data_IF_645287322573
#
_entry.id   IF_645287322573
#
_cell.length_a   1.000
_cell.length_b   1.000
_cell.length_c   1.000
_cell.angle_alpha   90.00
_cell.angle_beta   90.00
_cell.angle_gamma   90.00
#
_symmetry.space_group_name_H-M   'P 1'
#
loop_
_entity.id
_entity.type
_entity.pdbx_description
1 polymer ?
#
# COMPACT_ATOMS: atom_id res chain seq x y z
N UNK A 1 -19.59 46.61 32.93
CA UNK A 1 -17.87 46.66 32.36
C UNK A 1 -17.52 45.58 32.98
N UNK A 2 -17.13 44.65 32.98
CA UNK A 2 -16.82 43.72 31.60
C UNK A 2 -17.35 42.21 31.26
N UNK A 3 -17.51 41.59 30.18
CA UNK A 3 -17.28 40.19 29.96
C UNK A 3 -16.09 39.40 29.87
N UNK A 4 -16.09 38.38 29.59
CA UNK A 4 -15.01 37.45 28.79
C UNK A 4 -13.86 37.08 29.64
N UNK A 5 -13.17 35.94 29.62
CA UNK A 5 -14.04 35.06 28.79
C UNK A 5 -12.77 33.57 28.92
N UNK A 6 -14.08 32.02 29.47
CA UNK A 6 -13.51 30.92 29.98
C UNK A 6 -12.85 30.67 28.21
N UNK A 7 -11.64 30.39 28.61
CA UNK A 7 -10.23 29.93 27.54
C UNK A 7 -11.14 28.69 27.12
N UNK A 8 -11.45 28.78 25.34
CA UNK A 8 -11.69 27.76 24.48
C UNK A 8 -10.33 27.07 24.80
N UNK A 9 -10.10 25.57 25.02
CA UNK A 9 -9.22 24.48 25.20
C UNK A 9 -9.56 24.33 23.27
N UNK A 10 -8.71 25.24 22.83
CA UNK A 10 -8.00 24.30 21.71
C UNK A 10 -8.18 22.69 21.80
N UNK A 11 -9.13 21.80 21.63
CA UNK A 11 -8.61 20.39 21.63
C UNK A 11 -8.07 20.29 20.27
N UNK A 12 -6.63 19.97 20.58
CA UNK A 12 -5.53 19.22 19.35
C UNK A 12 -6.19 18.66 18.85
N UNK A 13 -6.01 18.87 16.92
CA UNK A 13 -5.40 18.19 16.03
C UNK A 13 -6.26 16.44 16.46
N UNK A 14 -7.11 16.37 16.12
CA UNK A 14 -8.40 15.57 15.65
C UNK A 14 -7.67 14.84 14.35
N UNK A 15 -6.28 14.43 14.10
CA UNK A 15 -5.95 13.90 12.67
C UNK A 15 -5.00 12.51 12.47
N UNK A 16 -4.66 11.53 13.50
CA UNK A 16 -4.21 10.43 13.80
C UNK A 16 -4.67 9.18 13.31
N UNK A 17 -5.92 8.95 13.84
CA UNK A 17 -6.51 7.81 14.05
C UNK A 17 -7.01 6.35 12.91
N UNK A 18 -7.43 7.29 11.57
CA UNK A 18 -7.88 6.90 10.89
C UNK A 18 -6.96 5.79 9.88
N UNK A 19 -5.85 5.85 10.41
CA UNK A 19 -4.50 5.20 9.17
C UNK A 19 -4.00 4.25 10.09
N UNK A 20 -3.57 2.84 9.12
CA UNK A 20 -2.98 1.60 9.45
C UNK A 20 -2.31 1.53 8.29
N UNK A 21 -0.71 1.08 9.34
CA UNK A 21 0.09 0.85 8.23
C UNK A 21 0.96 -0.54 8.16
N UNK A 22 0.70 -1.17 7.21
CA UNK A 22 1.34 -2.75 6.67
C UNK A 22 3.16 -2.41 6.78
N UNK A 23 3.63 -2.94 7.94
CA UNK A 23 4.87 -2.99 7.64
C UNK A 23 5.16 -3.46 6.60
N UNK A 24 6.46 -3.53 6.11
CA UNK A 24 7.30 -4.66 4.66
C UNK A 24 7.77 -5.37 5.66
N UNK A 25 7.85 -6.80 5.27
CA UNK A 25 8.27 -7.57 6.14
C UNK A 25 9.68 -8.47 5.20
N UNK A 26 10.86 -8.14 6.43
CA UNK A 26 12.69 -8.42 5.67
C UNK A 26 12.65 -9.65 5.79
N UNK A 27 11.72 -10.40 6.37
CA UNK A 27 12.59 -11.37 7.05
C UNK A 27 13.48 -12.57 5.97
N UNK A 28 12.99 -12.67 4.52
CA UNK A 28 13.48 -12.94 3.49
C UNK A 28 14.21 -12.09 2.66
N UNK A 29 14.93 -11.16 3.00
CA UNK A 29 15.38 -10.22 2.36
C UNK A 29 15.17 -9.00 2.35
N UNK A 30 15.42 -8.37 0.88
CA UNK A 30 14.98 -6.88 0.46
C UNK A 30 13.97 -7.09 -0.89
N UNK A 31 13.75 -8.38 -0.91
CA UNK A 31 11.82 -8.16 -1.81
C UNK A 31 11.11 -7.33 -1.41
N UNK A 32 10.13 -6.97 -1.90
CA UNK A 32 8.84 -6.37 -1.59
C UNK A 32 7.70 -7.76 -1.14
N UNK A 33 7.60 -7.52 -0.10
CA UNK A 33 7.00 -8.32 0.97
C UNK A 33 6.39 -7.71 2.26
N UNK A 34 4.93 -7.66 2.64
CA UNK A 34 4.33 -7.25 3.33
C UNK A 34 3.98 -8.29 4.68
N UNK A 35 3.56 -8.06 5.68
CA UNK A 35 3.14 -8.45 7.06
C UNK A 35 1.88 -9.03 6.54
N UNK A 36 1.92 -10.31 6.70
CA UNK A 36 -0.03 -10.70 6.52
C UNK A 36 -0.63 -10.64 7.89
N UNK A 37 0.23 -10.55 9.11
CA UNK A 37 -0.78 -10.25 9.83
C UNK A 37 -1.83 -8.71 10.21
N UNK A 38 -3.25 -9.32 10.49
CA UNK A 38 -3.93 -8.62 10.92
C UNK A 38 -3.61 -7.78 11.45
N UNK A 39 -3.71 -6.69 11.76
CA UNK A 39 -3.79 -5.34 12.95
C UNK A 39 -4.52 -5.52 13.68
N UNK A 40 -4.15 -4.89 14.96
CA UNK A 40 -5.80 -4.93 16.03
C UNK A 40 -6.71 -3.78 15.56
N UNK A 41 -6.13 -2.79 15.32
CA UNK A 41 -6.93 -1.71 15.09
C UNK A 41 -8.18 -1.82 13.54
N UNK A 42 -7.45 -2.95 12.87
CA UNK A 42 -8.61 -3.41 11.86
C UNK A 42 -9.51 -4.44 12.54
N UNK A 43 -9.17 -4.88 13.42
CA UNK A 43 -10.02 -6.00 14.13
C UNK A 43 -11.64 -5.98 14.31
N UNK A 44 -12.75 -6.50 13.87
CA UNK A 44 -13.69 -6.20 13.39
C UNK A 44 -14.63 -5.52 12.57
N UNK A 45 -13.38 -5.20 11.75
CA UNK A 45 -13.73 -3.96 10.55
C UNK A 45 -13.92 -5.16 9.06
N UNK A 46 -12.66 -5.67 9.31
CA UNK A 46 -12.31 -6.42 8.56
C UNK A 46 -12.22 -8.26 8.72
N UNK A 47 -12.51 -9.61 8.33
CA UNK A 47 -12.44 -10.60 8.46
C UNK A 47 -10.96 -10.84 8.35
N UNK A 48 -10.19 -11.81 9.51
CA UNK A 48 -8.78 -12.32 9.32
C UNK A 48 -8.42 -12.72 8.24
N UNK A 49 -9.30 -13.85 7.29
CA UNK A 49 -8.80 -14.09 6.02
C UNK A 49 -9.03 -13.34 4.85
N UNK A 50 -10.00 -12.47 4.75
CA UNK A 50 -10.32 -11.57 3.69
C UNK A 50 -8.83 -10.90 3.48
N UNK A 51 -8.37 -10.01 4.87
CA UNK A 51 -7.19 -9.53 4.86
C UNK A 51 -5.89 -10.27 4.41
N UNK A 52 -6.42 -11.41 5.10
CA UNK A 52 -4.71 -12.27 4.95
C UNK A 52 -4.52 -12.47 3.13
N UNK A 53 -6.13 -13.18 2.58
CA UNK A 53 -5.65 -13.52 1.07
C UNK A 53 -5.22 -12.12 0.22
N UNK A 54 -5.86 -10.93 1.07
CA UNK A 54 -5.45 -9.79 0.02
C UNK A 54 -3.96 -9.11 -0.11
N UNK A 55 -3.33 -9.42 1.31
CA UNK A 55 -1.99 -9.50 1.04
C UNK A 55 -1.22 -10.49 0.72
N UNK A 56 -1.85 -11.47 0.93
CA UNK A 56 -1.10 -12.43 -0.13
C UNK A 56 -0.84 -12.25 -1.26
N UNK A 57 -1.94 -12.18 -1.71
CA UNK A 57 -2.30 -11.63 -3.30
C UNK A 57 -1.17 -10.59 -3.94
N UNK A 58 -1.41 -9.41 -2.84
CA UNK A 58 -0.44 -8.75 -3.13
C UNK A 58 1.05 -8.73 -3.27
N UNK A 59 1.57 -9.54 -2.30
CA UNK A 59 2.92 -10.50 -1.95
C UNK A 59 3.28 -11.32 -3.26
N UNK A 60 2.35 -11.84 -3.93
CA UNK A 60 2.79 -12.62 -4.89
C UNK A 60 2.87 -11.77 -6.14
N UNK A 61 2.01 -10.77 -6.59
CA UNK A 61 2.38 -9.88 -7.56
C UNK A 61 3.76 -8.91 -6.94
N UNK A 62 3.95 -8.93 -5.99
CA UNK A 62 5.56 -8.06 -5.97
C UNK A 62 6.58 -9.44 -6.30
N UNK A 63 6.18 -10.64 -5.72
CA UNK A 63 6.96 -11.27 -6.19
C UNK A 63 7.40 -11.87 -7.70
N UNK A 64 6.31 -11.98 -8.42
CA UNK A 64 6.22 -11.68 -9.95
C UNK A 64 7.21 -10.61 -10.58
N UNK A 65 6.55 -9.19 -9.94
CA UNK A 65 7.27 -8.18 -10.58
C UNK A 65 8.93 -8.30 -10.24
N UNK A 66 9.32 -9.40 -9.27
CA UNK A 66 10.81 -9.24 -9.31
C UNK A 66 11.51 -10.46 -10.04
N UNK A 67 10.52 -11.35 -10.18
CA UNK A 67 11.70 -12.61 -10.54
C UNK A 67 11.60 -12.25 -12.48
N UNK A 68 10.77 -11.68 -13.16
CA UNK A 68 10.82 -10.58 -14.29
C UNK A 68 12.15 -9.91 -14.50
N UNK A 69 12.37 -9.46 -13.84
CA UNK A 69 13.28 -8.34 -13.47
C UNK A 69 14.69 -8.83 -13.29
N UNK A 70 14.83 -10.04 -13.01
CA UNK A 70 16.17 -10.59 -12.27
C UNK A 70 17.14 -11.16 -14.15
N UNK A 71 16.07 -11.88 -14.94
CA UNK A 71 16.46 -12.80 -15.93
C UNK A 71 17.16 -11.59 -16.91
N UNK A 72 16.56 -9.97 -16.71
CA UNK A 72 16.73 -8.99 -18.16
C UNK A 72 18.22 -8.11 -17.11
N UNK A 73 17.99 -8.68 -16.37
CA UNK A 73 19.54 -7.81 -15.54
C UNK A 73 20.92 -8.44 -15.91
N UNK A 74 20.79 -9.31 -16.54
CA UNK A 74 21.85 -10.85 -16.74
C UNK A 74 22.41 -10.24 -18.23
N UNK A 75 20.86 -9.60 -18.82
CA UNK A 75 21.82 -8.76 -20.22
C UNK A 75 22.94 -7.19 -20.10
N UNK A 76 22.28 -6.84 -19.16
CA UNK A 76 23.06 -5.47 -18.75
C UNK A 76 24.15 -5.41 -18.43
N UNK A 77 25.13 -6.33 -18.42
CA UNK A 77 26.51 -6.59 -18.19
C UNK A 77 27.05 -6.35 -19.80
N UNK A 78 26.42 -6.81 -21.19
CA UNK A 78 26.61 -6.78 -22.35
C UNK A 78 26.01 -5.19 -22.56
N UNK A 79 25.56 -4.32 -21.92
CA UNK A 79 24.96 -3.55 -22.54
C UNK A 79 26.06 -2.26 -21.99
N UNK A 80 26.86 -2.55 -21.48
CA UNK A 80 27.90 -0.93 -20.96
C UNK A 80 28.26 -0.91 -22.35
N UNK A 81 28.16 -1.43 -23.69
CA UNK A 81 28.80 -1.39 -25.17
C UNK A 81 27.93 -0.39 -26.21
N UNK A 82 25.95 -0.51 -25.43
CA UNK A 82 25.48 0.25 -26.10
C UNK A 82 24.92 1.50 -25.55
N UNK A 83 25.61 2.25 -25.06
CA UNK A 83 25.97 3.72 -24.26
C UNK A 83 24.36 4.32 -24.01
N UNK A 84 23.40 4.66 -24.96
CA UNK A 84 22.75 5.48 -24.95
C UNK A 84 21.04 4.89 -25.46
N UNK A 85 20.68 4.35 -26.37
CA UNK A 85 19.59 4.12 -27.60
C UNK A 85 18.55 3.40 -26.83
N UNK A 86 18.69 2.51 -25.30
CA UNK A 86 17.28 2.20 -24.27
C UNK A 86 17.20 3.35 -23.68
N UNK A 87 17.21 4.68 -24.15
CA UNK A 87 16.83 5.61 -23.20
C UNK A 87 15.17 5.47 -22.43
N UNK A 88 14.34 4.68 -23.00
CA UNK A 88 12.71 5.42 -23.52
C UNK A 88 11.28 3.86 -23.94
N UNK A 89 12.03 2.88 -24.59
CA UNK A 89 11.25 2.65 -25.41
C UNK A 89 10.76 0.91 -25.00
N UNK A 90 10.16 1.03 -23.66
CA UNK A 90 8.91 0.44 -23.28
C UNK A 90 8.69 0.39 -21.58
N UNK A 91 7.56 0.57 -20.82
CA UNK A 91 6.94 0.06 -19.74
C UNK A 91 7.82 -1.54 -19.28
N UNK A 92 8.54 -0.69 -18.20
CA UNK A 92 9.38 -1.67 -17.49
C UNK A 92 8.67 -3.00 -16.99
N UNK A 93 8.92 -4.25 -17.20
CA UNK A 93 8.16 -5.34 -16.50
C UNK A 93 7.86 -5.22 -15.34
N UNK A 94 8.49 -4.54 -14.43
CA UNK A 94 7.99 -4.59 -13.16
C UNK A 94 7.27 -3.19 -12.76
N UNK A 95 6.85 -2.02 -14.13
CA UNK A 95 6.05 -0.87 -13.97
C UNK A 95 5.15 -1.53 -14.50
N UNK A 96 4.73 -3.03 -15.45
CA UNK A 96 3.65 -3.26 -15.96
C UNK A 96 3.15 -3.73 -14.68
N UNK A 97 3.46 -4.84 -14.03
CA UNK A 97 3.20 -5.57 -12.74
C UNK A 97 2.52 -4.37 -11.66
N UNK A 98 3.49 -3.48 -11.63
CA UNK A 98 2.81 -2.12 -10.42
C UNK A 98 1.44 -1.65 -11.01
N UNK A 99 1.40 -1.53 -11.95
CA UNK A 99 -0.18 -1.15 -12.73
C UNK A 99 -0.69 -2.58 -12.85
N UNK A 100 -0.59 -3.28 -12.95
CA UNK A 100 -1.36 -4.73 -12.04
C UNK A 100 -1.84 -4.60 -10.83
N UNK A 101 -0.81 -4.53 -10.08
CA UNK A 101 -1.12 -4.07 -8.79
C UNK A 101 -2.05 -2.88 -8.40
N UNK A 102 -2.10 -1.76 -8.87
CA UNK A 102 -2.93 -0.37 -8.86
C UNK A 102 -4.48 -0.98 -8.93
N UNK A 103 -4.24 -1.88 -10.28
CA UNK A 103 -6.31 -2.18 -10.51
C UNK A 103 -6.32 -3.34 -9.65
N UNK A 104 -5.76 -4.15 -9.27
CA UNK A 104 -6.11 -5.01 -8.06
C UNK A 104 -6.46 -4.28 -6.90
N UNK A 105 -6.17 -3.38 -6.10
CA UNK A 105 -5.86 -2.86 -5.14
C UNK A 105 -7.46 -1.79 -5.61
N UNK A 106 -7.82 -1.08 -6.95
CA UNK A 106 -9.28 -0.46 -7.18
C UNK A 106 -10.33 -1.59 -6.71
N UNK A 107 -9.85 -2.96 -7.45
CA UNK A 107 -11.27 -3.60 -7.51
C UNK A 107 -11.09 -4.18 -5.79
N UNK A 108 -10.13 -4.34 -5.03
CA UNK A 108 -10.59 -4.85 -3.69
C UNK A 108 -11.23 -3.68 -3.02
N UNK A 109 -10.85 -2.61 -3.09
CA UNK A 109 -11.34 -1.45 -2.16
C UNK A 109 -12.84 -1.07 -2.80
N UNK A 110 -12.86 -1.27 -4.35
CA UNK A 110 -14.81 -1.08 -4.64
C UNK A 110 -15.42 -2.57 -3.84
N UNK A 111 -15.06 -3.70 -3.95
CA UNK A 111 -15.44 -4.88 -3.77
C UNK A 111 -15.88 -5.35 -2.09
N UNK A 112 -14.56 -4.82 -1.77
CA UNK A 112 -14.22 -5.46 -0.06
C UNK A 112 -14.28 -4.22 0.52
N UNK A 113 -13.35 -3.20 0.88
CA UNK A 113 -12.92 -2.26 1.40
C UNK A 113 -13.85 -1.27 1.85
N UNK A 114 -14.48 -0.35 0.76
CA UNK A 114 -15.07 0.77 0.89
C UNK A 114 -16.76 0.09 1.24
N UNK A 115 -16.94 -1.15 1.09
CA UNK A 115 -18.59 -1.39 1.66
C UNK A 115 -18.11 -1.35 3.22
N UNK A 116 -16.79 -1.76 3.90
CA UNK A 116 -16.39 -1.99 4.82
C UNK A 116 -15.66 -0.82 5.59
N UNK A 117 -16.13 0.19 5.04
CA UNK A 117 -15.01 2.32 5.72
C UNK A 117 -13.94 2.03 5.70
N UNK A 118 -13.22 1.52 4.79
CA UNK A 118 -12.17 1.01 4.57
C UNK A 118 -11.31 1.21 3.21
N UNK A 119 -10.21 1.84 3.16
CA UNK A 119 -9.43 1.97 1.76
C UNK A 119 -8.04 1.41 1.47
N UNK A 120 -7.37 0.99 1.06
CA UNK A 120 -6.34 0.39 0.88
C UNK A 120 -5.75 1.35 0.10
N UNK A 121 -4.63 2.06 0.28
CA UNK A 121 -3.81 3.30 -0.34
C UNK A 121 -2.83 2.15 -0.96
N UNK A 122 -2.54 2.52 -3.03
CA UNK A 122 -1.29 1.74 -3.11
C UNK A 122 0.15 2.24 -2.52
N UNK A 123 0.49 1.18 -2.11
CA UNK A 123 1.72 1.29 -2.02
C UNK A 123 2.91 2.15 -2.51
N UNK A 124 2.82 1.91 -4.28
CA UNK A 124 3.72 2.55 -5.00
C UNK A 124 3.99 4.27 -4.38
N UNK A 125 2.89 4.58 -3.92
CA UNK A 125 2.60 6.33 -3.46
C UNK A 125 3.38 6.55 -1.98
N UNK A 126 3.83 4.84 -1.20
CA UNK A 126 4.68 5.13 -0.32
C UNK A 126 5.91 4.65 -0.17
N UNK A 127 6.40 4.44 -1.42
CA UNK A 127 7.86 3.76 -1.92
C UNK A 127 7.87 2.33 -1.93
N UNK A 128 6.84 1.91 -1.39
CA UNK A 128 6.84 0.07 -1.21
C UNK A 128 7.22 -0.08 -0.17
N UNK A 129 7.65 0.92 0.87
CA UNK A 129 7.42 0.76 2.39
C UNK A 129 6.48 0.03 3.10
N UNK A 130 5.18 0.73 3.31
CA UNK A 130 4.37 0.44 3.77
C UNK A 130 2.66 0.22 2.94
N UNK A 131 2.04 -0.60 3.13
CA UNK A 131 0.80 -0.49 2.68
C UNK A 131 -0.49 0.53 3.76
N UNK A 132 -0.92 1.27 3.12
CA UNK A 132 -1.70 2.25 4.37
C UNK A 132 -3.06 1.93 3.71
N UNK A 133 -3.88 1.90 5.02
CA UNK A 133 -5.00 1.21 4.87
C UNK A 133 -5.50 2.81 5.77
N UNK A 134 -6.61 3.32 5.02
CA UNK A 134 -7.53 4.55 5.44
C UNK A 134 -8.64 3.84 6.31
N UNK A 135 -8.97 4.32 7.19
CA UNK A 135 -10.37 3.83 7.91
C UNK A 135 -11.38 5.19 7.53
N UNK A 136 -11.79 5.42 7.00
CA UNK A 136 -13.51 5.86 6.03
C UNK A 136 -14.24 6.04 7.03
N UNK A 137 -14.38 7.33 7.66
CA UNK A 137 -15.65 7.62 9.05
C UNK A 137 -16.44 7.22 8.12
N UNK A 138 -17.56 7.08 8.58
CA UNK A 138 -19.29 6.66 8.33
C UNK A 138 -20.11 7.18 8.98
N UNK A 139 -20.67 8.28 8.21
CA UNK A 139 -21.72 9.06 8.79
C UNK A 139 -22.54 8.17 9.59
N UNK A 140 -22.70 8.19 11.13
CA UNK A 140 -23.57 6.86 11.92
C UNK A 140 -22.88 6.49 12.80
N UNK A 141 -21.61 6.29 13.24
CA UNK A 141 -20.74 5.68 14.60
C UNK A 141 -21.39 7.12 15.76
N UNK A 142 -22.38 6.98 16.66
CA UNK A 142 -22.75 7.93 17.50
C UNK A 142 -22.43 7.12 18.30
#
# INVERSE_FOLDING_TARGET
MSQAGAVGTPSALQNGFNKVFIQRDYSEGTAVKFHTRLPGELEGLIERHVFESTINRLNEFFAEAEKGSCSTYCEGCIGCITAYLVYMCSETHYEKTLRKISKYIASQNERIYHPKGLQIIDPTYRGLRVIEITILDRPGRT
#
